data_IF_433285001221
#
_entry.id   IF_433285001221
#
_cell.length_a   1.000
_cell.length_b   1.000
_cell.length_c   1.000
_cell.angle_alpha   90.00
_cell.angle_beta   90.00
_cell.angle_gamma   90.00
#
_symmetry.space_group_name_H-M   'P 1'
#
loop_
_entity.id
_entity.type
_entity.pdbx_description
1 polymer ?
#
# COMPACT_ATOMS: atom_id res chain seq x y z
N UNK A 1 19.39 5.88 4.97
CA UNK A 1 18.35 4.91 5.17
C UNK A 1 17.33 5.81 6.16
N UNK A 2 17.66 6.76 7.29
CA UNK A 2 16.64 7.39 8.29
C UNK A 2 15.72 8.28 7.38
N UNK A 3 15.89 8.72 6.39
CA UNK A 3 15.09 9.40 5.61
C UNK A 3 13.34 8.51 5.27
N UNK A 4 13.94 7.92 4.14
CA UNK A 4 13.06 6.23 3.86
C UNK A 4 12.36 5.46 4.65
N UNK A 5 12.60 5.60 5.99
CA UNK A 5 12.06 5.21 7.06
C UNK A 5 10.96 5.85 7.86
N UNK A 6 11.27 6.95 7.78
CA UNK A 6 10.61 7.88 8.71
C UNK A 6 9.34 8.68 7.02
N UNK A 7 9.80 8.49 6.10
CA UNK A 7 8.54 9.12 5.02
C UNK A 7 7.93 7.40 4.85
N UNK A 8 8.14 5.92 5.31
CA UNK A 8 7.20 4.80 5.67
C UNK A 8 6.14 5.71 6.77
N UNK A 9 7.09 5.63 7.73
CA UNK A 9 6.13 5.47 8.95
C UNK A 9 5.16 6.65 9.00
N UNK A 10 5.66 8.08 8.17
CA UNK A 10 4.48 8.98 8.22
C UNK A 10 3.16 8.98 6.92
N UNK A 11 3.94 7.94 5.88
CA UNK A 11 2.65 8.11 5.08
C UNK A 11 1.36 6.59 6.22
N UNK A 12 2.41 5.79 7.16
CA UNK A 12 1.55 4.92 7.53
C UNK A 12 0.73 5.73 8.69
N UNK A 13 1.30 6.63 9.49
CA UNK A 13 0.99 7.56 10.54
C UNK A 13 -0.53 8.38 9.79
N UNK A 14 0.05 9.03 8.28
CA UNK A 14 -1.30 9.76 8.13
C UNK A 14 -2.41 8.75 7.54
N UNK A 15 -3.07 7.33 7.42
CA UNK A 15 -3.31 6.18 7.27
C UNK A 15 -4.05 6.14 8.26
N UNK A 16 -3.26 5.52 9.59
CA UNK A 16 -3.61 5.41 11.08
C UNK A 16 -4.59 6.26 11.82
N UNK A 17 -4.41 7.57 11.16
CA UNK A 17 -5.22 8.70 11.95
C UNK A 17 -6.49 8.93 11.16
N UNK A 18 -6.29 8.67 9.84
CA UNK A 18 -7.18 8.66 8.68
C UNK A 18 -8.38 7.79 9.35
N UNK A 19 -8.12 6.76 9.37
CA UNK A 19 -8.64 5.66 9.96
C UNK A 19 -9.12 5.87 11.44
N UNK A 20 -8.33 6.27 12.33
CA UNK A 20 -8.90 6.10 13.47
C UNK A 20 -9.94 7.69 13.52
N UNK A 21 -9.94 8.85 13.18
CA UNK A 21 -11.19 9.71 12.38
C UNK A 21 -12.41 9.53 12.18
N UNK A 22 -12.47 8.07 11.38
CA UNK A 22 -13.30 7.86 10.89
C UNK A 22 -13.97 6.65 11.65
N UNK A 23 -13.33 6.01 12.68
CA UNK A 23 -13.48 5.12 13.77
C UNK A 23 -14.06 5.58 14.27
N UNK A 24 -13.65 6.61 15.14
CA UNK A 24 -14.78 7.49 16.22
C UNK A 24 -15.67 8.51 15.70
N UNK A 25 -16.19 8.08 14.63
CA UNK A 25 -17.17 8.95 13.72
C UNK A 25 -17.95 8.20 13.31
N UNK A 26 -17.77 6.98 13.03
CA UNK A 26 -18.70 5.45 12.45
C UNK A 26 -18.65 4.37 13.62
N UNK A 27 -17.87 4.46 14.91
CA UNK A 27 -18.57 3.31 15.70
C UNK A 27 -17.59 2.38 15.26
N UNK A 28 -16.70 2.15 15.21
CA UNK A 28 -15.53 1.06 14.87
C UNK A 28 -14.09 1.78 15.50
N UNK A 29 -13.83 1.92 16.80
CA UNK A 29 -12.43 2.52 17.36
C UNK A 29 -11.48 1.48 17.94
N UNK A 30 -12.11 0.13 17.27
CA UNK A 30 -11.06 -1.24 17.77
C UNK A 30 -10.28 -1.45 16.49
N UNK A 31 -9.22 -2.33 16.86
CA UNK A 31 -7.96 -2.22 15.88
C UNK A 31 -7.79 -1.48 14.76
N UNK A 32 -7.55 -0.17 15.21
CA UNK A 32 -7.63 0.73 14.18
C UNK A 32 -5.89 0.80 13.35
N UNK A 33 -4.79 0.10 14.29
CA UNK A 33 -3.69 -0.22 13.65
C UNK A 33 -3.50 -1.04 13.14
N UNK A 34 -4.43 -2.31 13.08
CA UNK A 34 -4.60 -2.95 12.31
C UNK A 34 -5.37 -3.01 11.24
N UNK A 35 -6.58 -2.31 10.67
CA UNK A 35 -7.24 -1.42 9.69
C UNK A 35 -5.89 -0.19 9.09
N UNK A 36 -5.37 -0.08 9.39
CA UNK A 36 -4.29 0.43 8.81
C UNK A 36 -2.91 0.09 8.02
N UNK A 37 -2.26 -1.02 9.28
CA UNK A 37 -1.51 -2.10 7.98
C UNK A 37 -2.30 -3.31 7.17
N UNK A 38 -3.75 -3.19 7.36
CA UNK A 38 -4.56 -3.78 5.95
C UNK A 38 -4.29 -3.08 5.23
N UNK A 39 -4.73 -1.55 4.56
CA UNK A 39 -4.24 -0.94 3.75
C UNK A 39 -3.04 -0.63 3.49
N UNK A 40 -2.01 -0.92 4.70
CA UNK A 40 -0.68 -0.52 3.56
C UNK A 40 -0.10 -2.03 2.55
N UNK A 41 -1.04 -2.87 3.38
CA UNK A 41 -0.61 -4.40 2.78
C UNK A 41 -1.14 -4.27 1.08
N UNK A 42 -2.67 -3.69 0.98
CA UNK A 42 -3.50 -3.51 -0.24
C UNK A 42 -2.61 -2.73 -1.02
N UNK A 43 -2.18 -1.70 -0.77
CA UNK A 43 -1.56 -0.52 -1.78
C UNK A 43 -0.12 -1.33 -2.10
N UNK A 44 0.08 -2.05 -1.13
CA UNK A 44 1.41 -2.70 -1.99
C UNK A 44 1.37 -3.69 -2.47
N UNK A 45 0.38 -4.43 -2.76
CA UNK A 45 -0.37 -5.55 -3.23
C UNK A 45 -1.04 -5.36 -4.79
N UNK A 46 -1.50 -4.48 -4.81
CA UNK A 46 -1.68 -3.12 -5.93
C UNK A 46 -0.65 -2.90 -6.83
N UNK A 47 0.25 -2.21 -6.27
CA UNK A 47 2.04 -1.96 -6.97
C UNK A 47 1.97 -3.44 -7.63
N UNK A 48 2.06 -4.37 -6.63
CA UNK A 48 2.61 -5.85 -7.41
C UNK A 48 2.08 -6.27 -8.39
N UNK A 49 0.19 -5.87 -8.65
CA UNK A 49 -0.17 -6.36 -9.30
C UNK A 49 0.22 -5.87 -10.64
N UNK A 50 -0.14 -4.19 -10.35
CA UNK A 50 0.37 -3.38 -11.41
C UNK A 50 1.52 -3.79 -12.45
N UNK A 51 2.50 -4.50 -11.58
CA UNK A 51 3.96 -4.19 -11.56
C UNK A 51 3.99 -5.96 -12.61
N UNK A 52 3.19 -6.92 -12.21
CA UNK A 52 2.88 -8.49 -12.97
C UNK A 52 2.13 -8.09 -14.14
N UNK A 53 1.07 -7.07 -13.98
CA UNK A 53 0.28 -6.59 -15.54
C UNK A 53 0.94 -6.38 -16.38
N UNK A 54 1.98 -4.96 -16.11
CA UNK A 54 3.15 -4.21 -17.13
C UNK A 54 3.88 -5.30 -17.41
N UNK A 55 4.13 -6.33 -16.71
CA UNK A 55 5.12 -7.14 -17.37
C UNK A 55 4.57 -8.21 -18.35
N UNK A 56 3.58 -8.56 -18.08
CA UNK A 56 2.92 -9.34 -19.15
C UNK A 56 2.01 -8.77 -20.21
N UNK A 57 2.29 -7.59 -20.28
CA UNK A 57 2.01 -7.31 -21.36
C UNK A 57 2.99 -6.78 -22.62
N UNK A 58 4.06 -6.57 -21.69
CA UNK A 58 5.30 -6.05 -22.38
C UNK A 58 6.26 -7.41 -23.06
N UNK A 59 5.81 -8.36 -22.08
CA UNK A 59 6.41 -9.36 -22.60
C UNK A 59 5.82 -10.62 -23.27
N UNK A 60 4.75 -10.19 -23.59
CA UNK A 60 3.60 -10.78 -24.49
C UNK A 60 3.13 -12.36 -23.58
N UNK A 61 3.31 -12.29 -22.38
CA UNK A 61 3.26 -13.83 -22.05
C UNK A 61 2.24 -13.39 -21.17
N UNK A 62 1.34 -14.74 -21.26
CA UNK A 62 0.31 -14.93 -20.53
C UNK A 62 0.56 -15.82 -19.36
N UNK A 63 0.25 -14.79 -18.29
CA UNK A 63 0.66 -15.17 -16.56
C UNK A 63 -0.58 -15.62 -15.88
N UNK A 64 -0.55 -17.17 -15.80
CA UNK A 64 -1.43 -17.85 -14.76
C UNK A 64 -1.03 -17.65 -13.68
N UNK A 65 -2.15 -16.49 -13.14
CA UNK A 65 -2.17 -16.33 -11.35
C UNK A 65 -2.98 -17.05 -10.90
N UNK A 66 -2.71 -18.38 -10.22
CA UNK A 66 -3.10 -18.98 -8.91
C UNK A 66 -2.37 -18.74 -8.29
N UNK A 67 -3.23 -18.98 -6.48
CA UNK A 67 -2.76 -18.97 -5.28
C UNK A 67 -1.16 -20.07 -4.89
N UNK A 68 -1.34 -21.32 -5.80
CA UNK A 68 -0.50 -22.32 -5.81
C UNK A 68 0.80 -21.80 -6.29
N UNK A 69 1.04 -20.83 -7.01
CA UNK A 69 2.28 -20.58 -7.71
C UNK A 69 3.18 -19.63 -6.99
N UNK A 70 4.57 -19.96 -6.87
CA UNK A 70 5.49 -19.41 -5.96
C UNK A 70 5.70 -17.43 -6.30
N UNK A 71 5.37 -17.20 -7.45
CA UNK A 71 5.22 -16.21 -8.00
C UNK A 71 4.06 -14.82 -7.18
N UNK A 72 2.72 -15.55 -6.82
CA UNK A 72 1.72 -15.33 -6.15
C UNK A 72 2.26 -14.88 -4.83
N UNK A 73 2.59 -16.31 -4.18
CA UNK A 73 2.86 -16.47 -2.55
C UNK A 73 4.16 -15.92 -1.99
N UNK A 74 5.40 -15.70 -2.82
CA UNK A 74 6.60 -15.21 -2.58
C UNK A 74 6.72 -13.53 -2.49
N UNK A 75 6.04 -13.14 -3.40
CA UNK A 75 5.71 -11.46 -3.06
C UNK A 75 4.71 -11.05 -1.98
N UNK A 76 3.58 -12.16 -1.52
CA UNK A 76 3.17 -11.54 -0.37
C UNK A 76 3.66 -12.31 0.54
N UNK A 77 4.31 -13.48 0.77
CA UNK A 77 5.03 -13.27 2.11
C UNK A 77 6.10 -12.11 2.70
N UNK A 78 6.98 -11.57 1.48
CA UNK A 78 7.95 -10.76 1.39
C UNK A 78 7.48 -9.37 2.31
N UNK A 79 5.93 -9.26 1.38
CA UNK A 79 5.15 -7.82 1.63
C UNK A 79 4.69 -8.07 3.24
N UNK A 80 3.77 -9.51 3.76
CA UNK A 80 3.91 -9.59 4.89
C UNK A 80 4.72 -9.27 6.01
N UNK A 81 5.92 -9.82 6.22
CA UNK A 81 7.10 -9.80 6.61
C UNK A 81 7.73 -8.80 6.64
N UNK A 82 7.45 -7.78 5.68
CA UNK A 82 8.28 -6.63 5.87
C UNK A 82 7.38 -5.41 6.65
N UNK A 83 5.97 -6.09 6.50
CA UNK A 83 4.96 -4.51 7.20
C UNK A 83 4.75 -5.28 8.62
N UNK A 84 4.85 -6.45 8.83
CA UNK A 84 5.24 -7.21 10.13
C UNK A 84 6.71 -6.76 11.45
N UNK A 85 7.34 -6.84 10.66
CA UNK A 85 8.76 -5.98 11.71
C UNK A 85 8.88 -4.79 11.63
N UNK A 86 8.07 -3.89 10.95
CA UNK A 86 8.44 -2.87 10.54
C UNK A 86 7.05 -1.69 11.42
N UNK A 87 5.90 -2.59 11.34
CA UNK A 87 4.70 -1.92 11.74
C UNK A 87 4.19 -2.60 13.43
N UNK A 88 4.10 -4.11 12.81
CA UNK A 88 3.55 -4.75 13.97
C UNK A 88 4.72 -5.06 15.61
N UNK A 89 5.74 -5.25 14.88
CA UNK A 89 7.04 -5.69 15.35
C UNK A 89 7.26 -4.77 16.50
N UNK A 90 7.61 -4.48 17.50
CA UNK A 90 8.16 -3.64 18.97
C UNK A 90 7.61 -2.31 18.18
N UNK A 91 6.21 -1.93 17.79
CA UNK A 91 5.83 -0.95 17.62
C UNK A 91 6.76 0.31 17.42
N UNK A 92 7.38 0.10 16.46
CA UNK A 92 8.55 1.03 16.38
C UNK A 92 8.51 2.43 15.73
N UNK A 93 6.70 2.23 15.15
CA UNK A 93 6.40 2.97 14.62
C UNK A 93 5.65 4.28 15.61
N UNK A 94 5.19 4.11 16.61
CA UNK A 94 4.26 4.65 17.88
C UNK A 94 5.30 5.98 18.49
N UNK A 95 6.77 5.42 18.29
CA UNK A 95 8.00 6.08 18.56
C UNK A 95 7.68 8.06 17.56
N UNK A 96 7.46 7.35 16.35
CA UNK A 96 7.51 8.43 14.73
C UNK A 96 6.05 9.27 15.47
N UNK A 97 5.18 8.25 16.27
CA UNK A 97 3.86 9.10 16.21
C UNK A 97 4.15 10.74 17.01
N UNK A 98 4.24 10.73 18.37
CA UNK A 98 4.91 11.88 18.68
C UNK A 98 5.78 13.13 17.92
N UNK A 99 6.61 13.07 17.19
CA UNK A 99 7.10 13.54 16.60
C UNK A 99 6.29 13.91 15.33
N UNK A 100 5.36 13.22 14.89
CA UNK A 100 4.50 13.51 13.49
C UNK A 100 3.12 14.41 14.19
N UNK A 101 2.56 14.38 15.63
CA UNK A 101 2.16 14.68 16.04
C UNK A 101 2.34 16.16 15.95
N UNK A 102 3.74 16.86 17.16
CA UNK A 102 3.99 17.57 16.92
C UNK A 102 4.31 18.53 15.28
N UNK A 103 4.37 18.56 13.90
CA UNK A 103 4.48 19.21 13.06
C UNK A 103 3.45 20.53 12.41
N UNK A 104 4.08 21.17 12.22
CA UNK A 104 2.83 22.72 12.00
C UNK A 104 1.80 22.32 11.54
N UNK A 105 0.90 22.88 11.36
CA UNK A 105 -0.19 22.75 11.02
C UNK A 105 0.07 22.73 9.43
N UNK A 106 0.82 23.69 8.60
CA UNK A 106 0.87 23.65 7.25
C UNK A 106 1.62 22.14 6.59
N UNK A 107 2.73 21.71 7.39
CA UNK A 107 3.69 20.85 7.47
C UNK A 107 2.20 19.36 7.00
N UNK A 108 1.79 19.62 8.05
CA UNK A 108 0.76 18.09 8.01
C UNK A 108 -0.34 18.32 7.19
N UNK A 109 -0.71 19.49 6.53
CA UNK A 109 -1.48 19.83 5.52
C UNK A 109 -0.95 19.24 4.09
N UNK A 110 0.00 19.76 3.94
CA UNK A 110 0.86 19.04 3.09
C UNK A 110 1.27 17.86 2.84
N UNK A 111 1.86 17.34 4.11
CA UNK A 111 1.91 16.11 3.56
C UNK A 111 1.06 15.03 3.57
N UNK A 112 -0.31 15.22 4.37
CA UNK A 112 -1.61 14.79 3.98
C UNK A 112 -2.36 14.40 2.29
N UNK A 113 -1.75 15.91 1.97
CA UNK A 113 -2.16 15.84 0.36
C UNK A 113 -1.37 15.02 -0.50
N UNK A 114 -0.08 14.99 0.22
CA UNK A 114 1.17 14.02 -0.52
C UNK A 114 0.85 12.45 -0.69
N UNK A 115 0.65 12.10 0.63
CA UNK A 115 -0.17 10.85 0.98
C UNK A 115 -1.44 10.38 0.14
N UNK A 116 -2.21 11.53 0.47
CA UNK A 116 -3.37 11.27 -0.63
C UNK A 116 -3.28 10.97 -2.22
N UNK A 117 -2.39 11.62 -2.65
CA UNK A 117 -2.15 11.79 -4.05
C UNK A 117 -1.77 10.69 -4.29
N UNK A 118 -0.35 10.20 -3.48
CA UNK A 118 0.14 8.77 -3.38
C UNK A 118 -0.64 7.19 -3.57
N UNK A 119 -1.68 7.34 -2.64
CA UNK A 119 -3.10 6.26 -2.89
C UNK A 119 -3.83 6.34 -3.73
N UNK A 120 -3.98 7.35 -4.60
CA UNK A 120 -4.74 7.87 -5.39
C UNK A 120 -4.12 7.50 -6.79
N UNK A 121 -2.39 7.70 -7.07
CA UNK A 121 -1.93 7.00 -8.05
C UNK A 121 -1.70 5.77 -7.68
N UNK A 122 -1.63 5.13 -6.95
CA UNK A 122 -1.75 3.69 -6.64
C UNK A 122 -2.88 3.39 -7.78
N UNK A 123 -4.21 3.81 -7.22
CA UNK A 123 -5.47 3.07 -7.61
C UNK A 123 -5.88 3.50 -8.69
N UNK A 124 -5.10 4.65 -9.21
CA UNK A 124 -5.42 4.85 -10.72
C UNK A 124 -4.92 3.87 -11.82
N UNK A 125 -3.34 3.71 -11.32
CA UNK A 125 -2.40 2.80 -12.27
C UNK A 125 -3.24 1.90 -12.03
N UNK A 126 -3.18 1.17 -10.69
CA UNK A 126 -4.05 -0.19 -10.76
C UNK A 126 -5.11 -0.49 -12.28
N UNK A 127 -6.20 0.38 -11.91
CA UNK A 127 -7.03 0.66 -13.05
C UNK A 127 -6.68 0.95 -14.53
N UNK A 128 -5.46 1.48 -14.76
CA UNK A 128 -4.94 1.40 -15.97
C UNK A 128 -4.22 0.26 -16.21
N UNK A 129 -3.78 -0.67 -15.40
CA UNK A 129 -3.16 -1.85 -15.68
C UNK A 129 -4.00 -2.70 -16.22
N UNK A 130 -5.08 -3.06 -15.10
CA UNK A 130 -6.05 -4.20 -15.68
C UNK A 130 -6.87 -3.09 -17.02
N UNK A 131 -7.12 -2.03 -17.34
CA UNK A 131 -7.55 -1.66 -18.56
C UNK A 131 -6.71 -1.92 -19.76
N UNK A 132 -5.69 -1.51 -19.80
CA UNK A 132 -4.48 -1.95 -20.79
C UNK A 132 -4.30 -3.61 -20.87
N UNK A 133 -4.74 -4.50 -19.81
CA UNK A 133 -4.58 -6.21 -19.70
C UNK A 133 -5.98 -6.72 -20.09
N UNK A 134 -7.15 -5.75 -20.57
CA UNK A 134 -7.96 -6.60 -21.48
C UNK A 134 -7.71 -5.52 -22.52
N UNK A 135 -7.36 -4.79 -23.26
CA UNK A 135 -6.93 -4.68 -24.54
C UNK A 135 -6.37 -5.68 -25.47
N UNK A 136 -5.21 -6.39 -24.89
CA UNK A 136 -4.70 -7.26 -25.35
C UNK A 136 -5.52 -8.81 -25.38
N UNK A 137 -5.22 -9.04 -26.83
CA UNK A 137 -5.67 -10.37 -27.47
C UNK A 137 -4.83 -11.77 -27.16
N UNK A 138 -5.16 -11.82 -26.07
CA UNK A 138 -4.58 -13.18 -25.20
C UNK A 138 -4.59 -14.31 -25.56
N UNK A 139 -5.51 -14.60 -26.56
CA UNK A 139 -5.69 -15.77 -27.50
C UNK A 139 -4.59 -16.33 -28.37
N UNK A 140 -3.80 -15.30 -28.50
CA UNK A 140 -2.59 -15.12 -29.55
C UNK A 140 -1.60 -15.87 -28.49
N UNK A 141 -1.14 -15.58 -27.65
CA UNK A 141 -0.17 -15.84 -26.88
C UNK A 141 -0.04 -16.93 -25.88
N UNK A 142 -1.46 -17.52 -25.89
CA UNK A 142 -1.96 -18.63 -24.93
C UNK A 142 -1.49 -20.17 -25.96
#
# INVERSE_FOLDING_TARGET
MKFIKKSYYYFFYKIYRSIEYTSNSFGGETLISSKAGLVMLALQVWVLISISAYYAIYTKTFIELTISMPIVYIPAIIVFAFNYFTLDYKDNWKKYNVEFANYSKRKNRIGGWIVFGIILLVISNLIYAFYLMGEVDWNKYR
#
